data_IF_110325971067
#
_entry.id   IF_110325971067
#
_cell.length_a   1.000
_cell.length_b   1.000
_cell.length_c   1.000
_cell.angle_alpha   90.00
_cell.angle_beta   90.00
_cell.angle_gamma   90.00
#
_symmetry.space_group_name_H-M   'P 1'
#
loop_
_entity.id
_entity.type
_entity.pdbx_description
1 polymer ?
#
# COMPACT_ATOMS: atom_id res chain seq x y z
N UNK A 1 6.89 -2.34 8.12
CA UNK A 1 6.07 -1.83 6.61
C UNK A 1 6.65 -0.37 6.16
N UNK A 2 8.02 -0.48 5.48
CA UNK A 2 8.76 0.12 4.60
C UNK A 2 9.23 0.42 3.19
N UNK A 3 8.18 -0.44 2.31
CA UNK A 3 8.30 -1.00 0.88
C UNK A 3 7.58 -0.23 -0.08
N UNK A 4 8.16 0.63 -0.59
CA UNK A 4 7.40 1.30 -1.82
C UNK A 4 7.13 0.38 -3.03
N UNK A 5 7.51 -0.81 -3.24
CA UNK A 5 7.28 -1.76 -4.15
C UNK A 5 6.28 -2.32 -3.99
N UNK A 6 4.99 -2.98 -3.01
CA UNK A 6 3.56 -3.22 -3.93
C UNK A 6 2.45 -1.97 -4.21
N UNK A 7 3.28 -0.41 -3.87
CA UNK A 7 2.53 0.54 -4.19
C UNK A 7 3.10 1.05 -5.76
N UNK A 8 4.14 0.85 -5.86
CA UNK A 8 4.72 1.25 -7.27
C UNK A 8 4.35 -0.17 -8.44
N UNK A 9 4.06 -1.03 -7.99
CA UNK A 9 3.57 -2.70 -8.59
C UNK A 9 2.00 -2.61 -8.68
N UNK A 10 1.31 -2.14 -8.18
CA UNK A 10 0.09 -1.60 -8.37
C UNK A 10 -0.03 -0.99 -9.39
N UNK A 11 0.51 0.48 -9.25
CA UNK A 11 0.33 1.23 -10.45
C UNK A 11 0.99 0.65 -11.67
N UNK A 12 1.98 0.20 -11.90
CA UNK A 12 2.78 -0.32 -12.30
C UNK A 12 1.51 -1.89 -13.51
N UNK A 13 0.58 -1.97 -12.73
CA UNK A 13 0.48 -3.35 -13.27
C UNK A 13 -0.90 -2.37 -13.45
N UNK A 14 -1.69 -1.70 -12.94
CA UNK A 14 -2.73 -1.14 -13.62
C UNK A 14 -2.37 0.00 -15.50
N UNK A 15 -1.56 0.34 -14.99
CA UNK A 15 -0.96 0.88 -16.30
C UNK A 15 -0.64 -0.46 -17.48
N UNK A 16 -0.28 -1.01 -17.17
CA UNK A 16 0.16 -2.05 -18.01
C UNK A 16 -1.33 -2.75 -18.98
N UNK A 17 -2.20 -2.61 -17.88
CA UNK A 17 -3.97 -2.80 -18.27
C UNK A 17 -4.26 -2.21 -19.36
N UNK A 18 -4.06 -0.58 -18.78
CA UNK A 18 -4.95 0.54 -19.59
C UNK A 18 -4.55 0.63 -21.01
N UNK A 19 -3.15 -0.35 -21.50
CA UNK A 19 -2.32 -0.06 -22.46
C UNK A 19 -2.19 -1.75 -23.33
N UNK A 20 -3.71 -2.39 -23.00
CA UNK A 20 -3.65 -3.46 -23.56
C UNK A 20 -2.75 -4.51 -23.53
N UNK A 21 -1.48 -4.82 -22.63
CA UNK A 21 -0.41 -5.34 -21.93
C UNK A 21 -1.00 -6.64 -20.97
N UNK A 22 -0.19 -7.85 -21.25
CA UNK A 22 -0.16 -8.58 -20.39
C UNK A 22 1.10 -8.60 -19.33
N UNK A 23 0.41 -9.02 -18.20
CA UNK A 23 1.29 -8.08 -16.91
C UNK A 23 2.02 -9.72 -16.90
N UNK A 24 3.04 -9.99 -16.53
CA UNK A 24 4.09 -10.89 -16.54
C UNK A 24 4.96 -10.11 -14.70
N UNK A 25 4.93 -11.21 -13.95
CA UNK A 25 5.83 -11.30 -12.85
C UNK A 25 6.51 -12.26 -12.53
N UNK A 26 7.95 -11.60 -12.06
CA UNK A 26 9.17 -12.54 -11.86
C UNK A 26 9.24 -12.44 -10.47
N UNK A 27 9.39 -13.64 -9.88
CA UNK A 27 9.15 -14.06 -8.64
C UNK A 27 10.98 -14.98 -8.03
N UNK A 28 11.14 -14.40 -6.83
CA UNK A 28 12.00 -14.96 -6.14
C UNK A 28 11.20 -15.96 -5.73
N UNK A 29 11.58 -17.46 -5.92
CA UNK A 29 10.67 -18.69 -5.38
C UNK A 29 11.33 -19.39 -4.54
N UNK A 30 13.10 -19.11 -3.84
CA UNK A 30 13.45 -19.23 -2.76
C UNK A 30 13.32 -18.76 -1.53
N UNK A 31 12.62 -16.93 -1.07
CA UNK A 31 12.11 -16.72 -0.48
C UNK A 31 11.14 -16.69 0.58
N UNK A 32 11.26 -17.16 1.70
CA UNK A 32 10.50 -17.80 3.07
C UNK A 32 8.98 -16.84 2.54
N UNK A 33 8.08 -17.88 2.98
CA UNK A 33 6.71 -17.85 2.25
C UNK A 33 5.90 -17.00 0.97
N UNK A 34 6.99 -17.76 -0.15
CA UNK A 34 6.67 -17.87 -1.31
C UNK A 34 5.66 -19.34 -1.13
N UNK A 35 4.60 -19.35 -1.50
CA UNK A 35 4.01 -20.29 -2.37
C UNK A 35 3.44 -20.38 -3.80
N UNK A 36 3.98 -21.30 -4.70
CA UNK A 36 4.31 -21.26 -5.81
C UNK A 36 4.34 -22.68 -6.49
N UNK A 37 3.97 -23.21 -7.28
CA UNK A 37 3.85 -24.60 -8.13
C UNK A 37 5.32 -24.64 -8.07
N UNK A 38 6.45 -25.70 -7.04
CA UNK A 38 7.44 -25.68 -7.16
C UNK A 38 8.26 -26.15 -9.17
N UNK A 39 7.51 -27.25 -9.55
CA UNK A 39 7.45 -27.76 -11.19
C UNK A 39 7.73 -27.10 -11.91
N UNK A 40 7.70 -25.67 -11.77
CA UNK A 40 7.77 -24.68 -12.93
C UNK A 40 8.84 -23.68 -12.46
N UNK A 41 9.86 -23.96 -11.18
CA UNK A 41 10.44 -22.72 -10.83
C UNK A 41 11.73 -23.47 -11.41
N UNK A 42 12.65 -22.24 -11.96
CA UNK A 42 13.67 -22.71 -12.85
C UNK A 42 14.79 -21.30 -12.60
N UNK A 43 15.85 -21.61 -11.89
CA UNK A 43 17.18 -20.80 -11.33
C UNK A 43 16.63 -20.44 -10.44
N UNK A 44 15.61 -20.93 -9.10
CA UNK A 44 15.40 -20.26 -8.13
C UNK A 44 14.28 -19.05 -8.57
N UNK A 45 13.65 -19.67 -10.01
CA UNK A 45 12.54 -18.35 -9.94
C UNK A 45 11.64 -18.90 -10.81
N UNK A 46 10.49 -17.79 -10.56
CA UNK A 46 9.30 -18.47 -11.55
C UNK A 46 8.43 -17.82 -11.97
N UNK A 47 8.40 -17.16 -13.43
CA UNK A 47 7.51 -16.39 -14.55
C UNK A 47 6.26 -16.82 -14.03
N UNK A 48 5.29 -15.90 -13.81
CA UNK A 48 3.75 -16.21 -13.44
C UNK A 48 2.69 -14.42 -13.90
N UNK A 49 2.04 -15.37 -15.16
CA UNK A 49 1.26 -14.17 -15.76
C UNK A 49 -0.31 -13.93 -14.48
N UNK A 50 -0.28 -12.81 -14.76
CA UNK A 50 -1.02 -12.57 -13.45
C UNK A 50 -1.97 -11.30 -14.35
N UNK A 51 -2.29 -11.11 -15.44
CA UNK A 51 -3.37 -10.82 -16.53
C UNK A 51 -5.14 -10.93 -16.11
N UNK A 52 -6.06 -10.40 -16.05
CA UNK A 52 -7.27 -10.84 -15.80
C UNK A 52 -7.66 -12.08 -16.21
N UNK A 53 -7.26 -12.63 -17.05
CA UNK A 53 -7.56 -13.70 -17.95
C UNK A 53 -6.79 -15.14 -17.41
N UNK A 54 -5.92 -14.74 -16.92
CA UNK A 54 -5.05 -15.96 -16.13
C UNK A 54 -5.23 -16.39 -15.14
N UNK A 55 -5.58 -15.23 -13.99
CA UNK A 55 -5.90 -15.40 -12.42
C UNK A 55 -7.39 -15.27 -12.10
N UNK A 56 -7.80 -15.21 -11.00
CA UNK A 56 -8.77 -15.44 -10.15
C UNK A 56 -8.21 -14.62 -8.80
N UNK A 57 -9.47 -13.76 -8.07
CA UNK A 57 -9.17 -13.10 -7.20
C UNK A 57 -7.91 -12.80 -6.83
N UNK A 58 -7.41 -11.69 -7.77
CA UNK A 58 -5.77 -11.34 -7.85
C UNK A 58 -6.41 -10.18 -6.86
N UNK A 59 -5.35 -10.23 -5.28
CA UNK A 59 -5.30 -8.94 -4.42
C UNK A 59 -3.67 -8.94 -4.24
N UNK A 60 -3.11 -7.14 -4.75
CA UNK A 60 -2.00 -6.99 -4.39
C UNK A 60 -1.96 -6.42 -3.02
N UNK A 61 -1.48 -6.77 -1.93
CA UNK A 61 -1.51 -6.41 -0.63
C UNK A 61 -0.27 -5.41 -0.51
N UNK A 62 0.33 -4.79 0.31
CA UNK A 62 1.07 -4.45 1.00
C UNK A 62 2.05 -5.52 1.69
N UNK A 63 1.67 -6.67 2.21
CA UNK A 63 2.83 -8.05 2.53
C UNK A 63 2.50 -8.59 1.13
N UNK A 64 1.67 -8.66 0.19
CA UNK A 64 1.68 -9.97 -0.18
C UNK A 64 0.63 -9.56 -1.71
N UNK A 65 1.23 -10.65 -2.81
CA UNK A 65 0.45 -11.00 -4.22
C UNK A 65 -0.08 -12.26 -4.04
N UNK A 66 -1.54 -12.28 -3.79
CA UNK A 66 -2.19 -13.42 -3.89
C UNK A 66 -3.48 -13.48 -4.87
N UNK A 67 -3.34 -14.72 -5.61
CA UNK A 67 -4.47 -14.97 -6.49
C UNK A 67 -4.28 -17.01 -6.28
N UNK A 68 -5.48 -17.09 -7.27
CA UNK A 68 -5.61 -18.67 -7.53
C UNK A 68 -5.78 -18.30 -9.24
N UNK A 69 -4.80 -19.47 -9.55
CA UNK A 69 -4.30 -19.91 -10.86
C UNK A 69 -4.42 -21.32 -11.05
N UNK A 70 -4.52 -21.89 -12.68
CA UNK A 70 -4.38 -23.31 -12.86
C UNK A 70 -2.70 -23.53 -13.34
N UNK A 71 -2.42 -24.65 -12.80
CA UNK A 71 -1.08 -25.45 -13.21
C UNK A 71 -1.27 -26.39 -14.07
N UNK A 72 -0.95 -27.03 -15.33
CA UNK A 72 -1.37 -27.91 -16.06
C UNK A 72 -2.97 -28.66 -15.52
N UNK A 73 -3.59 -27.91 -15.79
CA UNK A 73 -5.20 -27.85 -15.60
C UNK A 73 -5.74 -28.07 -13.74
N UNK A 74 -4.43 -27.86 -12.89
CA UNK A 74 -4.58 -28.17 -11.61
C UNK A 74 -5.21 -26.99 -10.63
N UNK A 75 -6.09 -26.20 -9.96
CA UNK A 75 -6.30 -25.01 -9.60
C UNK A 75 -5.23 -25.20 -8.22
N UNK A 76 -4.86 -23.56 -8.32
CA UNK A 76 -3.90 -23.54 -7.01
C UNK A 76 -3.88 -22.22 -6.60
N UNK A 77 -3.53 -21.84 -5.17
CA UNK A 77 -3.38 -21.08 -4.95
C UNK A 77 -1.71 -19.91 -4.62
N UNK A 78 -1.98 -18.95 -5.29
CA UNK A 78 -0.38 -18.31 -5.42
C UNK A 78 -0.18 -17.51 -4.27
N UNK A 79 0.78 -17.29 -3.50
CA UNK A 79 0.99 -16.68 -2.23
C UNK A 79 2.72 -15.84 -2.88
N UNK A 80 2.69 -14.93 -3.22
CA UNK A 80 4.12 -14.06 -3.14
C UNK A 80 3.98 -12.85 -1.97
N UNK A 81 5.20 -13.08 -1.04
CA UNK A 81 5.53 -11.72 -0.48
C UNK A 81 6.23 -10.39 -1.33
N UNK A 82 6.03 -9.33 -1.21
CA UNK A 82 6.08 -8.32 -1.72
C UNK A 82 7.65 -8.11 -2.04
N UNK A 83 8.57 -8.67 -0.94
CA UNK A 83 10.03 -8.74 -0.74
C UNK A 83 10.80 -10.08 -2.20
N UNK A 84 9.32 -10.59 -2.39
CA UNK A 84 9.91 -11.70 -3.46
C UNK A 84 9.50 -11.27 -5.09
N UNK A 85 8.93 -10.44 -5.36
CA UNK A 85 8.91 -9.63 -6.58
C UNK A 85 9.67 -9.20 -6.96
N UNK A 86 10.77 -9.55 -7.81
CA UNK A 86 11.65 -9.13 -8.73
C UNK A 86 11.42 -8.30 -9.64
N UNK A 87 10.29 -8.27 -10.12
CA UNK A 87 10.11 -7.62 -11.58
C UNK A 87 8.51 -7.94 -11.97
N UNK A 88 7.96 -6.98 -12.51
CA UNK A 88 6.68 -7.04 -13.11
C UNK A 88 6.85 -6.00 -14.55
N UNK A 89 6.16 -6.55 -15.55
CA UNK A 89 6.68 -6.18 -17.12
C UNK A 89 5.50 -6.92 -18.02
N UNK A 90 5.65 -6.11 -18.65
CA UNK A 90 4.70 -6.52 -20.27
C UNK A 90 5.18 -7.74 -21.16
N UNK A 91 4.31 -8.65 -21.32
CA UNK A 91 4.69 -9.56 -22.10
C UNK A 91 5.39 -9.76 -23.54
N UNK A 92 4.46 -8.70 -24.24
CA UNK A 92 5.17 -8.34 -25.32
C UNK A 92 6.22 -7.63 -25.70
N UNK A 93 6.48 -6.57 -24.90
CA UNK A 93 7.58 -5.88 -25.17
C UNK A 93 8.69 -5.63 -24.18
N UNK A 94 7.99 -6.38 -22.99
CA UNK A 94 9.27 -6.35 -22.39
C UNK A 94 9.57 -5.18 -21.08
N UNK A 95 8.38 -3.96 -21.45
CA UNK A 95 8.30 -2.54 -20.74
C UNK A 95 7.77 -3.18 -19.63
N UNK A 96 8.62 -2.80 -18.43
CA UNK A 96 8.10 -2.75 -16.72
C UNK A 96 9.34 -2.21 -16.26
N UNK A 97 9.15 -2.66 -14.97
CA UNK A 97 10.19 -2.30 -13.85
C UNK A 97 10.60 -3.62 -13.16
N UNK A 98 12.13 -3.53 -12.96
CA UNK A 98 12.91 -4.29 -12.19
C UNK A 98 13.05 -4.02 -10.47
N UNK A 99 12.59 -4.38 -9.76
CA UNK A 99 12.56 -4.11 -7.89
C UNK A 99 13.78 -4.35 -7.30
N UNK A 100 14.85 -3.70 -7.54
CA UNK A 100 15.99 -3.42 -6.72
C UNK A 100 16.13 -3.32 -5.33
N UNK A 101 16.89 -3.40 -4.60
CA UNK A 101 17.00 -2.77 -3.49
C UNK A 101 16.61 -1.58 -3.29
N UNK A 102 15.66 -1.51 -2.30
CA UNK A 102 14.37 -0.08 -1.90
C UNK A 102 14.96 0.88 -0.75
N UNK A 103 14.66 1.91 -1.40
CA UNK A 103 15.18 3.32 0.02
C UNK A 103 14.21 2.90 1.05
N UNK A 104 14.67 2.11 2.47
CA UNK A 104 14.00 2.32 3.71
C UNK A 104 13.88 3.80 4.00
N UNK A 105 12.92 4.10 4.63
CA UNK A 105 12.79 5.50 5.38
C UNK A 105 13.33 5.31 6.64
N UNK A 106 14.03 6.84 6.52
CA UNK A 106 15.36 6.63 8.01
C UNK A 106 14.13 6.48 9.00
N UNK A 107 15.06 5.72 10.12
CA UNK A 107 14.68 5.21 11.19
C UNK A 107 13.56 4.32 11.71
N UNK A 108 13.84 3.06 11.30
CA UNK A 108 13.00 1.56 11.05
C UNK A 108 13.90 0.84 11.21
N UNK A 109 13.84 0.21 12.64
CA UNK A 109 14.58 -0.93 12.93
C UNK A 109 13.70 -2.22 12.05
N UNK A 110 13.47 -3.17 11.88
CA UNK A 110 12.83 -4.15 11.65
C UNK A 110 12.68 -5.18 13.09
N UNK A 111 11.20 -5.33 13.06
CA UNK A 111 10.89 -6.14 14.19
C UNK A 111 11.71 -7.26 14.00
N UNK A 112 12.56 -7.57 14.19
CA UNK A 112 12.82 -9.23 13.99
C UNK A 112 11.83 -9.69 15.39
N UNK A 113 11.72 -10.68 14.55
CA UNK A 113 10.40 -11.96 15.21
C UNK A 113 11.19 -12.96 16.39
N UNK A 114 11.80 -12.44 17.06
CA UNK A 114 12.47 -13.31 17.90
C UNK A 114 12.93 -12.06 19.39
N UNK A 115 11.37 -11.28 20.18
CA UNK A 115 12.01 -10.89 21.27
C UNK A 115 10.88 -11.03 22.31
N UNK A 116 10.66 -11.55 23.64
CA UNK A 116 9.52 -11.49 24.28
C UNK A 116 8.57 -10.21 24.24
N UNK A 117 7.33 -10.27 24.33
CA UNK A 117 6.32 -8.95 24.73
C UNK A 117 6.93 -8.71 25.83
N UNK A 118 7.09 -7.73 25.68
CA UNK A 118 7.68 -6.68 26.97
C UNK A 118 6.53 -5.36 27.26
N UNK A 119 5.37 -5.27 27.78
CA UNK A 119 4.24 -4.68 27.98
C UNK A 119 4.77 -3.01 28.03
N UNK A 120 4.31 -2.33 26.82
CA UNK A 120 4.68 -1.12 26.63
C UNK A 120 3.34 -0.43 26.49
N UNK A 121 2.56 -0.03 27.17
CA UNK A 121 1.32 0.97 26.92
C UNK A 121 1.25 2.15 25.94
N UNK A 122 1.01 1.73 25.19
CA UNK A 122 1.04 3.25 24.39
C UNK A 122 0.57 4.35 25.05
N UNK A 123 1.51 5.41 25.13
CA UNK A 123 1.06 7.06 25.69
C UNK A 123 0.38 7.84 24.72
N UNK A 124 -0.75 7.66 24.83
CA UNK A 124 -2.11 8.19 23.94
C UNK A 124 -1.57 9.85 24.11
N UNK A 125 -1.56 10.16 23.48
CA UNK A 125 -1.32 11.97 23.31
C UNK A 125 -2.74 12.60 24.24
N UNK A 126 -2.24 13.37 25.40
CA UNK A 126 -3.88 13.70 25.78
C UNK A 126 -4.54 14.45 24.83
N UNK A 127 -5.51 14.09 25.00
CA UNK A 127 -6.45 15.54 24.11
C UNK A 127 -6.88 16.57 25.24
N UNK A 128 -6.93 17.28 25.41
CA UNK A 128 -7.90 17.90 26.56
C UNK A 128 -8.98 18.86 25.92
N UNK A 129 -10.08 17.96 25.98
CA UNK A 129 -11.49 18.80 25.77
C UNK A 129 -11.47 20.00 26.70
N UNK A 130 -11.69 20.89 26.42
CA UNK A 130 -12.25 21.96 27.33
C UNK A 130 -13.55 21.79 27.17
N UNK A 131 -14.16 21.48 28.26
CA UNK A 131 -16.00 21.01 28.50
C UNK A 131 -16.31 22.83 28.93
N UNK A 132 -17.33 22.84 28.35
CA UNK A 132 -18.07 23.97 28.59
C UNK A 132 -19.51 23.60 28.56
N UNK A 133 -20.31 22.86 29.14
CA UNK A 133 -21.27 22.44 29.60
C UNK A 133 -22.09 23.64 30.34
N UNK A 134 -23.23 24.12 29.84
CA UNK A 134 -24.28 24.28 30.63
C UNK A 134 -25.49 25.43 29.89
N UNK A 135 -26.35 25.00 29.48
CA UNK A 135 -27.85 25.54 30.38
C UNK A 135 -28.60 26.81 28.56
N UNK A 136 -29.15 26.45 28.18
CA UNK A 136 -30.69 26.75 28.03
C UNK A 136 -31.05 28.40 28.53
N UNK A 137 -31.39 29.08 27.56
CA UNK A 137 -32.62 30.50 27.49
C UNK A 137 -32.80 30.70 26.24
N UNK A 138 -34.14 30.72 26.14
CA UNK A 138 -34.94 31.48 25.39
C UNK A 138 -35.05 33.09 25.76
N UNK A 139 -35.07 34.02 24.85
CA UNK A 139 -35.59 35.56 24.10
C UNK A 139 -35.45 36.44 23.79
N UNK A 140 -35.71 36.55 22.52
CA UNK A 140 -36.36 37.80 21.68
C UNK A 140 -35.26 38.66 20.94
N UNK A 141 -35.40 39.40 20.09
CA UNK A 141 -35.11 40.24 19.16
C UNK A 141 -34.48 41.89 19.33
N UNK A 142 -34.17 42.54 18.67
CA UNK A 142 -32.97 43.32 18.10
C UNK A 142 -32.50 44.28 18.62
N UNK A 143 -31.42 45.11 18.55
CA UNK A 143 -30.73 46.15 18.02
C UNK A 143 -29.66 46.43 17.87
N UNK A 144 -29.24 47.22 16.11
CA UNK A 144 -28.52 47.60 15.52
C UNK A 144 -27.41 48.31 15.89
N UNK A 145 -25.95 47.50 15.28
CA UNK A 145 -24.87 48.90 15.26
C UNK A 145 -23.62 48.35 14.70
N UNK A 146 -23.26 48.59 13.38
CA UNK A 146 -21.78 48.44 12.74
C UNK A 146 -20.55 48.45 14.01
N UNK A 147 -19.74 47.25 13.80
CA UNK A 147 -18.22 47.36 14.47
C UNK A 147 -17.59 46.03 13.51
N UNK A 148 -17.15 45.97 12.49
CA UNK A 148 -16.22 44.85 11.77
C UNK A 148 -15.21 44.64 12.91
N UNK A 149 -15.35 43.23 13.29
CA UNK A 149 -14.09 42.56 13.33
C UNK A 149 -13.77 40.65 12.88
N UNK A 150 -13.06 40.88 11.29
CA UNK A 150 -13.33 39.57 10.97
C UNK A 150 -12.57 38.82 11.73
N UNK A 151 -13.48 37.44 11.67
CA UNK A 151 -13.43 36.00 12.03
C UNK A 151 -11.90 35.91 11.91
N UNK A 152 -11.24 35.37 12.15
CA UNK A 152 -9.44 34.57 11.91
C UNK A 152 -10.15 33.84 10.81
N UNK A 153 -10.08 33.86 9.29
CA UNK A 153 -10.14 33.16 8.09
C UNK A 153 -9.31 31.91 8.43
N UNK A 154 -9.19 30.80 9.21
CA UNK A 154 -8.14 29.69 9.07
C UNK A 154 -8.04 29.60 7.45
N UNK A 155 -6.58 29.79 7.25
CA UNK A 155 -5.48 29.95 6.23
C UNK A 155 -6.71 29.36 5.18
N UNK A 156 -6.79 29.49 4.05
CA UNK A 156 -6.39 28.22 2.92
C UNK A 156 -4.85 27.96 2.85
N UNK A 157 -4.51 26.35 2.39
CA UNK A 157 -3.82 25.82 2.13
C UNK A 157 -3.04 26.50 1.02
N UNK A 158 -1.84 27.10 1.36
CA UNK A 158 -0.86 27.76 -0.06
C UNK A 158 0.34 26.58 -0.30
N UNK A 159 0.11 26.95 -1.74
CA UNK A 159 1.12 26.26 -2.07
C UNK A 159 2.72 26.47 -2.21
N UNK A 160 3.72 26.25 -1.60
CA UNK A 160 5.03 26.39 -1.28
C UNK A 160 5.87 26.36 -2.49
N UNK A 161 6.64 27.07 -3.22
CA UNK A 161 7.10 26.52 -4.46
C UNK A 161 8.50 26.55 -3.66
N UNK A 162 9.27 25.07 -3.62
CA UNK A 162 10.59 24.83 -3.55
C UNK A 162 11.58 25.23 -4.43
N UNK A 163 12.88 25.71 -4.02
CA UNK A 163 13.53 25.86 -5.01
C UNK A 163 15.25 25.18 -4.70
#
# INVERSE_FOLDING_TARGET
MLSSRPYLARALYEWLLDNDHTPYIVVDAEREGVQVPGQFVQNGQIVLNISPSAVRDLLMSNDSITFSARFSGQPMQVIVPSEALIALYARENGVGMVFGHEPVMPGYEPLSSDAPEADQEPERPNLEGIDGNSASGDGDEPDASDAKKEGARKGRPSLRVIK
#
